data_IF_898937533216
#
_entry.id   IF_898937533216
#
_cell.length_a   1.000
_cell.length_b   1.000
_cell.length_c   1.000
_cell.angle_alpha   90.00
_cell.angle_beta   90.00
_cell.angle_gamma   90.00
#
_symmetry.space_group_name_H-M   'P 1'
#
loop_
_entity.id
_entity.type
_entity.pdbx_description
1 polymer ?
#
# COMPACT_ATOMS: atom_id res chain seq x y z
N UNK A 1 -25.69 18.65 25.57
CA UNK A 1 -24.90 17.79 24.39
C UNK A 1 -24.70 18.96 22.99
N UNK A 2 -23.55 18.51 22.87
CA UNK A 2 -22.99 19.11 21.74
C UNK A 2 -23.46 18.07 20.54
N UNK A 3 -23.81 19.08 19.51
CA UNK A 3 -24.21 18.57 18.26
C UNK A 3 -22.99 17.81 17.45
N UNK A 4 -23.23 16.57 16.95
CA UNK A 4 -21.85 16.11 16.34
C UNK A 4 -22.30 16.13 15.23
N UNK A 5 -20.97 17.25 15.06
CA UNK A 5 -20.54 17.89 13.59
C UNK A 5 -20.77 16.74 12.39
N UNK A 6 -21.45 16.20 11.64
CA UNK A 6 -21.78 15.23 10.34
C UNK A 6 -19.78 15.60 9.83
N UNK A 7 -19.57 14.65 9.28
CA UNK A 7 -18.11 14.74 8.91
C UNK A 7 -18.69 14.75 7.31
N UNK A 8 -18.47 16.34 6.96
CA UNK A 8 -18.78 16.04 5.29
C UNK A 8 -17.92 16.31 4.44
N UNK A 9 -16.33 16.77 4.89
CA UNK A 9 -15.41 16.30 4.30
C UNK A 9 -14.22 15.11 4.91
N UNK A 10 -13.21 15.03 4.27
CA UNK A 10 -12.25 14.06 5.11
C UNK A 10 -11.55 14.86 6.04
N UNK A 11 -11.20 16.24 6.04
CA UNK A 11 -10.62 16.71 6.68
C UNK A 11 -11.48 17.14 7.83
N UNK A 12 -12.63 17.09 7.97
CA UNK A 12 -13.61 17.26 9.50
C UNK A 12 -13.41 16.12 10.88
N UNK A 13 -12.93 14.94 9.90
CA UNK A 13 -12.43 13.52 10.63
C UNK A 13 -11.82 13.87 11.53
N UNK A 14 -10.58 14.63 11.61
CA UNK A 14 -9.16 15.47 12.31
C UNK A 14 -9.58 15.83 13.23
N UNK A 15 -10.15 16.85 13.08
CA UNK A 15 -10.37 18.23 13.72
C UNK A 15 -10.30 17.76 15.73
N UNK A 16 -9.18 18.27 16.25
CA UNK A 16 -9.33 18.03 17.59
C UNK A 16 -8.19 16.71 17.99
N UNK A 17 -7.72 15.86 16.85
CA UNK A 17 -6.92 14.76 16.62
C UNK A 17 -5.15 15.38 16.75
N UNK A 18 -4.43 15.63 17.59
CA UNK A 18 -3.34 15.71 17.35
C UNK A 18 -2.34 14.41 16.85
N UNK A 19 -3.04 14.05 15.19
CA UNK A 19 -1.37 13.29 14.50
C UNK A 19 -0.17 13.64 14.94
N UNK A 20 0.53 12.94 15.24
CA UNK A 20 2.08 13.22 15.24
C UNK A 20 2.31 13.44 14.27
N UNK A 21 2.86 14.70 14.14
CA UNK A 21 3.12 15.40 12.35
C UNK A 21 4.38 14.37 11.70
N UNK A 22 3.44 13.24 11.00
CA UNK A 22 4.07 12.59 10.13
C UNK A 22 4.98 13.43 9.01
N UNK A 23 6.27 13.19 8.71
CA UNK A 23 6.42 13.91 7.48
C UNK A 23 5.97 14.15 6.58
N UNK A 24 4.66 13.93 6.36
CA UNK A 24 3.59 14.20 5.49
C UNK A 24 2.77 14.69 5.93
N UNK A 25 1.47 16.06 5.19
CA UNK A 25 0.89 16.51 5.78
C UNK A 25 -0.57 16.01 5.13
N UNK A 26 -0.55 15.01 4.47
CA UNK A 26 -1.00 14.01 4.02
C UNK A 26 -0.66 12.37 3.26
N UNK A 27 -1.69 11.32 3.32
CA UNK A 27 -1.10 10.18 2.83
C UNK A 27 0.06 10.23 1.72
N UNK A 28 0.87 9.49 1.83
CA UNK A 28 1.49 8.92 0.27
C UNK A 28 1.83 7.65 0.14
N UNK A 29 1.01 6.97 -0.56
CA UNK A 29 0.47 5.90 -0.77
C UNK A 29 1.47 5.38 -2.06
N UNK A 30 2.52 4.21 -1.83
CA UNK A 30 3.76 4.13 -2.31
C UNK A 30 3.10 2.34 -2.96
N UNK A 31 3.24 2.23 -4.75
CA UNK A 31 2.69 1.16 -4.81
C UNK A 31 4.39 0.17 -5.53
N UNK A 32 4.24 -0.75 -4.64
CA UNK A 32 5.09 -2.09 -5.48
C UNK A 32 5.01 -3.50 -5.55
N UNK A 33 5.26 -3.23 -6.90
CA UNK A 33 4.89 -3.86 -8.05
C UNK A 33 6.41 -5.22 -8.14
N UNK A 34 5.56 -6.13 -7.53
CA UNK A 34 6.25 -7.66 -6.96
C UNK A 34 6.73 -8.29 -8.20
N UNK A 35 6.52 -8.30 -9.42
CA UNK A 35 7.75 -8.53 -10.63
C UNK A 35 8.87 -7.93 -10.60
N UNK A 36 9.10 -6.55 -10.45
CA UNK A 36 9.64 -5.77 -10.52
C UNK A 36 11.38 -6.34 -10.13
N UNK A 37 11.09 -7.20 -8.84
CA UNK A 37 12.27 -8.29 -8.30
C UNK A 37 12.97 -8.73 -9.10
N UNK A 38 12.40 -8.89 -10.46
CA UNK A 38 13.28 -10.22 -11.63
C UNK A 38 13.21 -9.65 -12.91
N UNK A 39 13.43 -7.99 -12.65
CA UNK A 39 14.22 -7.49 -13.96
C UNK A 39 15.36 -7.48 -14.23
N UNK A 40 15.85 -7.60 -15.32
CA UNK A 40 17.59 -7.51 -15.97
C UNK A 40 17.71 -6.72 -15.01
N UNK A 41 19.17 -6.37 -14.28
CA UNK A 41 20.03 -5.10 -13.92
C UNK A 41 20.29 -4.48 -14.78
N UNK A 42 20.71 -3.17 -14.56
CA UNK A 42 20.15 -2.71 -13.02
C UNK A 42 19.07 -2.28 -12.54
N UNK A 43 17.69 -2.71 -13.47
CA UNK A 43 16.23 -2.33 -13.30
C UNK A 43 15.74 -3.29 -12.54
N UNK A 44 16.42 -4.36 -12.14
CA UNK A 44 16.16 -5.13 -10.80
C UNK A 44 15.43 -4.00 -9.51
N UNK A 45 14.30 -4.16 -8.77
CA UNK A 45 13.68 -3.62 -7.77
C UNK A 45 13.34 -4.51 -6.82
N UNK A 46 14.56 -4.48 -5.43
CA UNK A 46 13.66 -5.73 -4.72
C UNK A 46 13.07 -4.86 -3.37
N UNK A 47 12.25 -5.42 -2.48
CA UNK A 47 11.26 -4.98 -1.81
C UNK A 47 12.18 -3.98 -0.54
N UNK A 48 13.39 -4.89 -0.40
CA UNK A 48 14.18 -3.69 0.42
C UNK A 48 14.70 -2.61 -0.46
N UNK A 49 14.13 -2.29 -1.23
CA UNK A 49 15.14 -0.82 -2.29
C UNK A 49 14.04 -0.32 -2.19
N UNK A 50 12.59 -0.09 -1.56
CA UNK A 50 11.18 0.86 -1.34
C UNK A 50 11.73 1.95 -0.36
N UNK A 51 11.88 3.29 -0.42
CA UNK A 51 12.63 4.23 0.09
C UNK A 51 11.08 4.11 1.52
N UNK A 52 11.89 3.51 2.24
CA UNK A 52 10.33 3.51 3.43
C UNK A 52 10.10 4.90 3.97
N UNK A 53 11.03 5.75 3.98
CA UNK A 53 10.87 6.95 5.01
C UNK A 53 10.46 8.07 3.81
N UNK A 54 9.76 7.91 2.69
CA UNK A 54 9.03 8.77 1.65
C UNK A 54 7.48 8.38 1.73
N UNK A 55 6.91 6.96 2.22
CA UNK A 55 6.12 6.14 2.08
C UNK A 55 5.18 6.37 3.46
N UNK A 56 3.93 6.75 3.42
CA UNK A 56 3.25 6.83 4.37
C UNK A 56 2.52 4.89 4.69
N UNK A 57 2.34 4.52 3.66
CA UNK A 57 1.58 3.10 3.55
C UNK A 57 2.45 2.43 2.13
N UNK A 58 2.50 1.18 2.05
CA UNK A 58 2.99 0.37 1.18
C UNK A 58 1.82 -0.68 0.36
N UNK A 59 1.43 -0.46 -0.90
CA UNK A 59 1.05 -1.17 -0.84
C UNK A 59 1.17 -2.54 -2.27
N UNK A 60 1.45 -3.75 -1.85
CA UNK A 60 1.86 -5.17 -2.60
C UNK A 60 1.14 -5.13 -3.55
N UNK A 61 1.65 -4.92 -5.12
CA UNK A 61 0.24 -5.00 -5.80
C UNK A 61 1.32 -5.91 -6.96
N UNK A 62 0.32 -6.86 -7.32
CA UNK A 62 -1.38 -7.20 -7.13
C UNK A 62 -0.69 -8.84 -7.28
N UNK A 63 -2.28 -9.01 -6.33
CA UNK A 63 -3.12 -10.21 -6.08
C UNK A 63 -4.13 -10.63 -7.49
N UNK A 64 -3.45 -11.81 -8.17
CA UNK A 64 -4.63 -12.52 -8.95
C UNK A 64 -5.67 -13.40 -8.28
N UNK A 65 -6.72 -13.19 -9.36
CA UNK A 65 -8.25 -14.42 -8.90
C UNK A 65 -7.86 -15.59 -9.32
N UNK A 66 -8.10 -16.79 -8.86
CA UNK A 66 -7.98 -18.26 -9.60
C UNK A 66 -9.19 -17.91 -10.66
N UNK A 67 -9.08 -18.56 -12.04
CA UNK A 67 -10.19 -18.72 -12.61
C UNK A 67 -11.12 -19.75 -12.40
N UNK A 68 -10.79 -20.89 -11.95
CA UNK A 68 -11.45 -21.63 -11.76
C UNK A 68 -12.03 -21.76 -10.34
N UNK A 69 -11.58 -21.18 -9.33
CA UNK A 69 -11.61 -21.54 -8.09
C UNK A 69 -12.43 -20.14 -7.22
N UNK A 70 -12.20 -19.35 -8.28
CA UNK A 70 -12.27 -17.76 -7.45
C UNK A 70 -11.42 -17.08 -6.44
N UNK A 71 -10.60 -18.14 -6.03
CA UNK A 71 -9.99 -18.21 -4.75
C UNK A 71 -8.74 -17.01 -5.15
N UNK A 72 -8.11 -16.22 -4.07
CA UNK A 72 -6.31 -15.43 -4.20
C UNK A 72 -5.75 -16.13 -4.58
N UNK A 73 -5.03 -16.05 -5.28
CA UNK A 73 -3.39 -16.70 -5.73
C UNK A 73 -2.63 -15.60 -5.45
N UNK A 74 -1.22 -16.01 -5.38
CA UNK A 74 -0.03 -14.82 -5.47
C UNK A 74 0.13 -14.83 -7.16
N UNK A 75 0.13 -13.45 -7.75
CA UNK A 75 0.95 -13.68 -8.65
C UNK A 75 2.25 -13.03 -8.77
N UNK A 76 2.77 -13.12 -7.84
CA UNK A 76 4.18 -12.59 -7.41
C UNK A 76 5.47 -13.62 -7.80
N UNK A 77 5.64 -13.97 -8.84
CA UNK A 77 6.88 -14.80 -9.08
C UNK A 77 7.46 -15.88 -7.75
N UNK A 78 8.47 -15.09 -6.61
CA UNK A 78 8.22 -15.34 -5.19
C UNK A 78 7.71 -16.16 -4.32
N UNK A 79 6.59 -15.45 -4.50
CA UNK A 79 5.35 -16.40 -3.61
C UNK A 79 4.66 -17.18 -4.42
N UNK A 80 4.76 -17.54 -5.48
CA UNK A 80 3.93 -18.27 -5.89
C UNK A 80 4.12 -19.70 -5.20
N UNK A 81 2.88 -20.85 -4.72
CA UNK A 81 3.38 -21.40 -4.01
C UNK A 81 3.13 -22.84 -4.98
N UNK A 82 4.31 -23.39 -4.74
CA UNK A 82 4.45 -24.83 -5.62
C UNK A 82 3.40 -25.58 -5.16
N UNK A 83 2.41 -25.70 -6.05
CA UNK A 83 1.44 -27.03 -5.80
C UNK A 83 2.12 -28.46 -5.54
#
# INVERSE_FOLDING_TARGET
MRPATAVTKGRDAVVGITIPRNKFEVPVVCYYYGWASQRPSPANYQLADVPLDMCTYVVLAFVGIDEQTFELKSVIPEYVEDE
#
